data_IF_806045201202
#
_entry.id   IF_806045201202
#
_cell.length_a   1.000
_cell.length_b   1.000
_cell.length_c   1.000
_cell.angle_alpha   90.00
_cell.angle_beta   90.00
_cell.angle_gamma   90.00
#
_symmetry.space_group_name_H-M   'P 1'
#
loop_
_entity.id
_entity.type
_entity.pdbx_description
1 polymer ?
#
# COMPACT_ATOMS: atom_id res chain seq x y z
N UNK A 1 -64.97 -7.22 5.55
CA UNK A 1 -63.90 -6.94 4.81
C UNK A 1 -63.24 -7.44 4.27
N UNK A 2 -63.23 -7.88 3.04
CA UNK A 2 -62.46 -8.62 2.14
C UNK A 2 -61.15 -8.75 1.86
N UNK A 3 -60.27 -9.26 2.31
CA UNK A 3 -59.07 -8.88 1.74
C UNK A 3 -58.57 -9.59 0.26
N UNK A 4 -59.00 -8.72 -0.36
CA UNK A 4 -58.34 -9.38 -1.60
C UNK A 4 -57.08 -9.73 -2.22
N UNK A 5 -56.92 -10.25 -3.29
CA UNK A 5 -55.62 -10.68 -4.05
C UNK A 5 -54.76 -9.21 -4.11
N UNK A 6 -55.09 -8.48 -4.40
CA UNK A 6 -54.65 -7.27 -4.51
C UNK A 6 -54.18 -6.33 -3.10
N UNK A 7 -54.73 -6.61 -2.24
CA UNK A 7 -54.32 -6.29 -0.96
C UNK A 7 -53.10 -7.04 -0.46
N UNK A 8 -53.21 -8.52 -0.92
CA UNK A 8 -52.15 -9.25 -0.69
C UNK A 8 -50.84 -8.78 -1.39
N UNK A 9 -50.90 -8.44 -2.77
CA UNK A 9 -49.97 -7.78 -3.83
C UNK A 9 -48.91 -6.40 -3.21
N UNK A 10 -50.13 -5.38 -2.53
CA UNK A 10 -49.76 -4.25 -2.16
C UNK A 10 -49.01 -4.19 -0.56
N UNK A 11 -49.48 -5.67 -0.04
CA UNK A 11 -48.42 -5.73 1.33
C UNK A 11 -47.10 -6.53 0.93
N UNK A 12 -47.14 -7.01 0.03
CA UNK A 12 -45.70 -7.59 -0.47
C UNK A 12 -44.78 -6.40 -0.57
N UNK A 13 -45.39 -5.59 -1.55
CA UNK A 13 -45.04 -4.53 -2.36
C UNK A 13 -44.58 -3.64 -1.14
N UNK A 14 -45.54 -3.45 -0.20
CA UNK A 14 -44.82 -2.43 0.91
C UNK A 14 -44.03 -3.01 1.65
N UNK A 15 -43.91 -4.00 1.79
CA UNK A 15 -42.81 -4.69 3.15
C UNK A 15 -41.20 -5.15 2.23
N UNK A 16 -41.05 -5.56 0.74
CA UNK A 16 -40.23 -5.26 -0.17
C UNK A 16 -39.85 -3.90 0.18
N UNK A 17 -40.57 -2.83 -0.55
CA UNK A 17 -39.75 -1.64 -0.66
C UNK A 17 -39.25 -1.14 1.15
N UNK A 18 -39.59 -1.99 1.90
CA UNK A 18 -39.31 -1.22 3.47
C UNK A 18 -37.84 -1.90 4.09
N UNK A 19 -37.79 -3.32 3.24
CA UNK A 19 -36.57 -3.70 3.41
C UNK A 19 -35.14 -2.48 2.94
N UNK A 20 -34.52 -2.32 3.92
CA UNK A 20 -33.05 -1.80 3.83
C UNK A 20 -31.78 -2.54 2.97
N UNK A 21 -31.47 -2.16 1.75
CA UNK A 21 -30.42 -2.97 1.15
C UNK A 21 -29.51 -3.24 2.16
N UNK A 22 -29.04 -2.69 3.16
CA UNK A 22 -28.10 -2.78 4.05
C UNK A 22 -27.98 -4.31 5.13
N UNK A 23 -29.51 -4.40 5.17
CA UNK A 23 -30.44 -5.71 5.83
C UNK A 23 -30.06 -6.49 4.94
N UNK A 24 -30.79 -6.19 3.96
CA UNK A 24 -30.27 -7.37 2.46
C UNK A 24 -28.83 -8.14 2.51
N UNK A 25 -27.95 -7.27 2.74
CA UNK A 25 -27.01 -7.22 1.85
C UNK A 25 -25.85 -7.93 3.30
N UNK A 26 -26.31 -7.78 4.78
CA UNK A 26 -26.20 -8.05 5.87
C UNK A 26 -26.71 -9.74 5.92
N UNK A 27 -28.03 -9.87 5.68
CA UNK A 27 -28.10 -11.41 5.51
C UNK A 27 -27.97 -12.57 4.62
N UNK A 28 -27.59 -11.62 3.72
CA UNK A 28 -26.95 -11.98 2.04
C UNK A 28 -25.61 -12.90 2.02
N UNK A 29 -24.63 -11.87 3.07
CA UNK A 29 -23.22 -12.31 2.72
C UNK A 29 -22.48 -13.35 3.37
N UNK A 30 -23.56 -14.36 4.39
CA UNK A 30 -22.57 -15.06 4.50
C UNK A 30 -23.17 -16.63 4.01
N UNK A 31 -24.32 -16.34 2.95
CA UNK A 31 -24.79 -17.37 2.60
C UNK A 31 -24.04 -17.32 1.19
N UNK A 32 -24.27 -16.48 0.36
CA UNK A 32 -24.08 -15.74 -1.17
C UNK A 32 -23.13 -14.46 -1.18
N UNK A 33 -22.32 -14.38 -1.06
CA UNK A 33 -20.90 -13.08 -1.17
C UNK A 33 -21.25 -12.36 -2.56
N UNK A 34 -21.27 -13.48 -3.31
CA UNK A 34 -21.27 -12.80 -4.67
C UNK A 34 -22.51 -11.78 -5.12
N UNK A 35 -23.65 -11.70 -4.39
CA UNK A 35 -24.66 -11.10 -4.56
C UNK A 35 -24.95 -9.80 -3.60
N UNK A 36 -23.74 -9.74 -3.02
CA UNK A 36 -23.50 -8.40 -2.06
C UNK A 36 -22.74 -6.78 -2.90
N UNK A 37 -22.09 -7.60 -4.21
CA UNK A 37 -21.61 -6.87 -4.66
C UNK A 37 -22.02 -6.08 -5.90
N UNK A 38 -23.18 -6.70 -6.11
CA UNK A 38 -24.22 -6.15 -7.58
C UNK A 38 -24.95 -5.24 -6.87
N UNK A 39 -24.77 -4.70 -5.43
CA UNK A 39 -25.92 -3.94 -4.88
C UNK A 39 -25.39 -2.67 -4.18
N UNK A 40 -23.78 -2.46 -4.45
CA UNK A 40 -22.86 -1.44 -3.47
C UNK A 40 -23.78 -0.20 -4.49
N UNK A 41 -24.16 0.82 -3.24
CA UNK A 41 -24.95 1.77 -3.67
C UNK A 41 -24.18 2.58 -4.14
N UNK A 42 -24.26 3.26 -5.40
CA UNK A 42 -23.61 4.21 -6.66
C UNK A 42 -23.15 5.41 -6.05
N UNK A 43 -23.91 6.04 -4.55
CA UNK A 43 -24.07 6.97 -3.86
C UNK A 43 -22.42 6.57 -3.04
N UNK A 44 -21.83 5.71 -2.75
CA UNK A 44 -20.65 5.71 -1.95
C UNK A 44 -19.40 6.32 -2.92
N UNK A 45 -19.30 5.91 -4.31
CA UNK A 45 -18.59 6.31 -5.11
C UNK A 45 -18.78 8.03 -5.94
N UNK A 46 -19.98 7.90 -6.34
CA UNK A 46 -20.34 9.36 -6.73
C UNK A 46 -19.20 10.25 -6.08
N UNK A 47 -19.07 10.13 -4.50
CA UNK A 47 -18.65 11.57 -4.02
C UNK A 47 -16.70 11.58 -4.10
N UNK A 48 -16.08 10.60 -4.26
CA UNK A 48 -15.14 10.73 -4.73
C UNK A 48 -14.66 10.49 -5.76
N UNK A 49 -15.68 10.11 -7.05
CA UNK A 49 -14.90 10.78 -8.67
C UNK A 49 -15.64 12.07 -8.93
N UNK A 50 -16.69 12.44 -8.39
CA UNK A 50 -17.01 14.01 -8.34
C UNK A 50 -15.58 14.98 -7.86
N UNK A 51 -15.14 14.68 -6.68
CA UNK A 51 -13.78 15.03 -5.88
C UNK A 51 -12.54 15.03 -6.91
N UNK A 52 -12.44 13.60 -7.63
CA UNK A 52 -11.39 13.49 -8.25
C UNK A 52 -11.30 14.59 -9.86
N UNK A 53 -12.51 14.59 -10.16
CA UNK A 53 -12.87 15.14 -11.30
C UNK A 53 -12.89 16.71 -11.18
N UNK A 54 -13.19 16.95 -9.94
CA UNK A 54 -12.91 18.76 -9.62
C UNK A 54 -12.00 19.16 -9.37
N UNK A 55 -10.90 18.18 -9.01
CA UNK A 55 -9.42 18.65 -8.76
C UNK A 55 -8.91 18.39 -9.87
N UNK A 56 -8.84 17.42 -11.15
CA UNK A 56 -8.66 17.66 -12.37
C UNK A 56 -8.98 19.02 -13.11
N UNK A 57 -9.94 19.43 -13.21
CA UNK A 57 -10.78 20.54 -13.72
C UNK A 57 -10.05 21.45 -13.72
N UNK A 58 -9.39 21.60 -12.45
CA UNK A 58 -8.85 22.73 -11.86
C UNK A 58 -7.05 22.85 -12.52
N UNK A 59 -6.67 21.25 -12.96
CA UNK A 59 -5.31 21.50 -13.10
C UNK A 59 -4.80 21.38 -15.10
N UNK A 60 -5.86 21.12 -14.78
CA UNK A 60 -6.29 20.71 -16.53
C UNK A 60 -6.28 21.93 -17.58
N UNK A 61 -5.74 22.21 -18.26
CA UNK A 61 -6.65 23.49 -19.56
C UNK A 61 -8.01 22.80 -20.41
N UNK A 62 -8.22 23.55 -21.36
CA UNK A 62 -9.52 22.91 -21.76
C UNK A 62 -9.64 22.12 -22.87
N UNK A 63 -8.75 21.51 -23.41
CA UNK A 63 -8.12 20.78 -23.78
C UNK A 63 -7.69 19.19 -23.78
N UNK A 64 -7.94 18.94 -22.67
CA UNK A 64 -7.84 17.96 -21.48
C UNK A 64 -8.56 17.64 -20.62
N UNK A 65 -10.14 17.64 -21.00
CA UNK A 65 -11.50 17.37 -20.10
C UNK A 65 -11.20 16.02 -19.51
N UNK A 66 -11.62 16.13 -18.56
CA UNK A 66 -11.37 14.99 -17.81
C UNK A 66 -12.81 14.19 -17.51
N UNK A 67 -12.96 12.87 -18.33
CA UNK A 67 -14.32 12.44 -18.77
C UNK A 67 -14.94 11.75 -17.00
N UNK A 68 -16.07 12.12 -16.63
CA UNK A 68 -16.59 11.94 -15.04
C UNK A 68 -16.69 9.85 -15.84
N UNK A 69 -17.15 9.48 -16.56
CA UNK A 69 -17.41 7.80 -16.47
C UNK A 69 -16.22 7.17 -16.63
N UNK A 70 -14.91 7.61 -17.45
CA UNK A 70 -13.81 7.06 -17.21
C UNK A 70 -13.27 6.97 -15.98
N UNK A 71 -13.29 8.25 -15.03
CA UNK A 71 -12.55 8.03 -13.53
C UNK A 71 -13.55 7.45 -13.00
N UNK A 72 -15.10 7.20 -13.12
CA UNK A 72 -15.54 5.94 -12.34
C UNK A 72 -15.52 4.66 -12.73
N UNK A 73 -14.78 4.39 -13.92
CA UNK A 73 -14.76 3.08 -14.50
C UNK A 73 -13.66 2.83 -13.99
N UNK A 74 -12.44 3.55 -13.54
CA UNK A 74 -10.86 3.75 -13.09
C UNK A 74 -11.13 3.04 -11.63
N UNK A 75 -12.14 4.25 -10.89
CA UNK A 75 -12.42 3.97 -9.18
C UNK A 75 -12.98 2.37 -9.04
N UNK A 76 -14.05 1.90 -9.76
CA UNK A 76 -14.89 0.79 -9.51
C UNK A 76 -14.05 -0.62 -10.36
N UNK A 77 -12.99 -0.03 -11.14
CA UNK A 77 -11.98 -1.09 -11.69
C UNK A 77 -11.28 -1.85 -10.56
N UNK A 78 -11.65 -2.97 -9.99
CA UNK A 78 -11.03 -3.40 -9.12
C UNK A 78 -9.85 -3.97 -9.51
N UNK A 79 -9.11 -3.13 -9.24
CA UNK A 79 -7.06 -3.45 -8.68
C UNK A 79 -7.13 -3.09 -7.38
N UNK A 80 -7.67 -4.31 -6.64
CA UNK A 80 -7.19 -3.78 -4.79
C UNK A 80 -5.71 -3.90 -5.03
N UNK A 81 -4.64 -3.16 -4.36
CA UNK A 81 -3.26 -3.43 -4.36
C UNK A 81 -3.45 -4.38 -3.11
N UNK A 82 -2.89 -5.19 -2.98
CA UNK A 82 -2.48 -6.18 -2.12
C UNK A 82 -1.51 -5.73 -1.34
N UNK A 83 -1.00 -6.10 0.11
CA UNK A 83 -0.73 -5.42 1.25
C UNK A 83 1.00 -5.71 0.64
N UNK A 84 1.66 -5.92 -0.30
CA UNK A 84 2.83 -6.33 -1.31
C UNK A 84 2.65 -5.33 -1.71
N UNK A 85 1.58 -5.11 -2.97
CA UNK A 85 1.79 -3.98 -4.16
C UNK A 85 1.72 -2.50 -3.27
N UNK A 86 1.15 -2.42 -2.49
CA UNK A 86 1.11 -1.15 -1.51
C UNK A 86 2.30 -1.04 -0.68
N UNK A 87 3.01 -1.94 -0.27
CA UNK A 87 4.53 -1.53 0.23
C UNK A 87 5.47 -1.16 -1.06
N UNK A 88 5.21 -1.91 -2.42
CA UNK A 88 5.78 -1.46 -3.58
C UNK A 88 5.59 -0.11 -3.78
N UNK A 89 4.37 0.16 -3.58
CA UNK A 89 4.19 2.16 -4.05
C UNK A 89 4.89 2.71 -3.13
N UNK A 90 4.82 2.62 -1.59
CA UNK A 90 5.32 3.17 -0.45
C UNK A 90 6.79 3.10 -0.63
N UNK A 91 7.64 2.24 -0.89
CA UNK A 91 8.87 2.07 -1.18
C UNK A 91 9.73 2.13 -2.81
N UNK A 92 8.47 2.67 -3.71
CA UNK A 92 8.76 3.54 -5.04
C UNK A 92 9.74 5.08 -4.74
N UNK A 93 10.55 4.78 -4.84
CA UNK A 93 11.72 5.62 -4.68
C UNK A 93 11.33 6.95 -5.06
N UNK A 94 10.83 7.91 -4.18
CA UNK A 94 10.74 9.03 -4.26
C UNK A 94 11.91 9.15 -5.10
N UNK A 95 12.10 9.74 -6.34
CA UNK A 95 13.13 10.45 -6.77
C UNK A 95 13.39 12.03 -6.49
N UNK A 96 14.09 11.99 -5.39
CA UNK A 96 14.39 12.96 -4.77
C UNK A 96 15.95 12.82 -4.76
N UNK A 97 16.16 12.39 -6.01
CA UNK A 97 17.82 12.68 -6.42
C UNK A 97 18.72 13.65 -6.38
N UNK A 98 18.45 14.41 -4.97
CA UNK A 98 19.22 15.71 -4.47
C UNK A 98 20.64 14.83 -4.36
N UNK A 99 21.13 14.55 -5.25
CA UNK A 99 22.63 13.76 -5.30
C UNK A 99 23.36 15.69 -5.14
N UNK A 100 23.52 15.81 -3.80
CA UNK A 100 24.21 16.63 -3.80
C UNK A 100 25.60 15.63 -3.22
N UNK A 101 26.45 15.21 -4.27
CA UNK A 101 27.86 15.44 -4.31
C UNK A 101 28.46 16.57 -4.16
N UNK A 102 29.06 17.06 -2.95
CA UNK A 102 29.74 17.64 -2.29
C UNK A 102 29.61 17.62 -0.87
N UNK A 103 30.36 16.49 -0.43
CA UNK A 103 31.57 16.64 0.63
C UNK A 103 32.47 15.80 0.39
N UNK A 104 33.79 15.63 -0.46
CA UNK A 104 35.49 15.73 0.39
C UNK A 104 34.90 15.71 1.90
N UNK A 105 34.77 14.27 2.06
CA UNK A 105 35.57 14.45 3.34
C UNK A 105 36.63 13.10 3.11
N UNK A 106 38.38 13.58 3.58
CA UNK A 106 38.95 12.94 4.03
C UNK A 106 39.09 11.90 4.65
N UNK A 107 39.47 10.71 4.21
CA UNK A 107 39.64 9.23 4.87
C UNK A 107 39.89 9.42 6.32
N UNK A 108 39.34 9.67 7.21
CA UNK A 108 40.10 10.04 8.59
C UNK A 108 39.93 8.40 9.36
N UNK A 109 41.11 7.45 9.47
CA UNK A 109 41.08 6.13 9.71
C UNK A 109 40.49 6.11 10.92
N UNK A 110 38.99 5.71 11.21
CA UNK A 110 38.70 6.00 12.41
C UNK A 110 37.74 4.17 12.82
N UNK A 111 37.88 3.86 11.52
CA UNK A 111 36.94 2.71 11.29
C UNK A 111 37.92 1.33 11.08
N UNK A 112 37.87 0.55 12.03
CA UNK A 112 38.40 -0.68 12.20
C UNK A 112 38.04 -1.76 11.19
N UNK A 113 38.87 -2.69 10.29
CA UNK A 113 38.14 -3.82 9.63
C UNK A 113 37.29 -4.61 10.77
N UNK A 114 38.04 -5.08 11.75
CA UNK A 114 37.04 -6.05 12.96
C UNK A 114 36.14 -5.27 13.08
N UNK A 115 36.02 -4.00 13.72
CA UNK A 115 35.06 -3.27 14.28
C UNK A 115 33.67 -3.31 13.06
N UNK A 116 34.23 -2.98 11.49
CA UNK A 116 32.94 -3.24 10.87
C UNK A 116 32.52 -4.64 10.59
N UNK A 117 33.55 -5.57 11.08
CA UNK A 117 32.64 -7.13 10.60
C UNK A 117 32.08 -7.41 11.61
N UNK A 118 32.33 -6.95 12.84
CA UNK A 118 31.80 -7.20 14.35
C UNK A 118 30.49 -6.42 14.50
N UNK A 119 29.85 -5.31 13.65
CA UNK A 119 29.13 -4.41 13.23
C UNK A 119 28.06 -5.48 12.44
N UNK A 120 28.67 -5.56 11.18
CA UNK A 120 27.86 -6.43 9.87
C UNK A 120 27.26 -7.79 10.69
N UNK A 121 27.84 -8.08 11.91
CA UNK A 121 27.45 -9.56 12.08
C UNK A 121 26.59 -9.54 13.00
N UNK A 122 26.40 -8.48 14.25
CA UNK A 122 25.26 -8.20 14.85
C UNK A 122 24.49 -7.79 14.25
N UNK A 123 24.22 -7.12 13.02
CA UNK A 123 23.17 -6.55 12.41
C UNK A 123 22.70 -7.95 12.02
N UNK A 124 23.36 -9.40 11.73
CA UNK A 124 22.51 -10.06 10.88
C UNK A 124 21.50 -10.60 11.95
N UNK A 125 22.00 -10.44 13.36
CA UNK A 125 21.74 -11.50 14.45
C UNK A 125 20.07 -10.93 14.94
N UNK A 126 20.35 -9.39 14.92
CA UNK A 126 19.12 -8.38 15.03
C UNK A 126 18.63 -9.05 13.64
N UNK A 127 18.46 -8.72 12.75
CA UNK A 127 17.82 -8.86 11.72
C UNK A 127 17.60 -10.17 11.59
N UNK A 128 17.77 -11.58 11.89
CA UNK A 128 17.34 -12.73 12.16
C UNK A 128 16.10 -12.99 13.11
N UNK A 129 16.81 -12.17 14.77
CA UNK A 129 16.01 -11.90 15.75
C UNK A 129 14.38 -11.51 15.28
N UNK A 130 14.21 -10.39 14.46
CA UNK A 130 13.35 -9.76 14.38
C UNK A 130 12.42 -10.47 13.41
N UNK A 131 12.97 -11.15 12.14
CA UNK A 131 12.43 -11.60 11.45
C UNK A 131 11.78 -12.83 12.24
N UNK A 132 12.43 -13.57 13.27
CA UNK A 132 11.81 -14.82 13.54
C UNK A 132 10.76 -14.63 14.89
N UNK A 133 10.86 -13.46 15.10
CA UNK A 133 10.06 -13.09 16.93
C UNK A 133 8.75 -12.23 16.60
N UNK A 134 8.58 -11.68 15.48
CA UNK A 134 7.94 -10.54 14.82
C UNK A 134 6.64 -11.66 14.36
N UNK A 135 5.55 -11.49 14.73
CA UNK A 135 3.95 -12.33 13.97
C UNK A 135 3.47 -11.11 13.49
N UNK A 136 3.69 -9.68 12.84
CA UNK A 136 3.63 -9.00 11.76
C UNK A 136 4.81 -9.04 10.79
N UNK A 137 4.41 -10.02 9.22
CA UNK A 137 5.31 -10.17 8.41
C UNK A 137 5.39 -8.99 7.82
N UNK A 138 4.85 -8.05 7.65
CA UNK A 138 5.13 -6.76 7.03
C UNK A 138 5.66 -5.41 8.20
N UNK A 139 5.74 -5.74 9.02
CA UNK A 139 6.75 -5.05 9.90
C UNK A 139 7.82 -5.60 10.30
N UNK A 140 8.41 -6.72 10.05
CA UNK A 140 9.28 -7.66 10.02
C UNK A 140 10.13 -7.30 8.85
N UNK A 141 9.37 -7.80 7.45
CA UNK A 141 9.45 -7.11 5.94
C UNK A 141 10.72 -5.98 5.99
N UNK A 142 9.42 -4.95 6.80
CA UNK A 142 10.20 -3.46 6.57
C UNK A 142 10.91 -3.39 7.22
N UNK A 143 11.42 -3.88 8.44
CA UNK A 143 12.35 -3.61 9.56
C UNK A 143 13.78 -4.50 8.73
N UNK A 144 13.87 -5.68 7.91
CA UNK A 144 15.16 -6.43 7.43
C UNK A 144 15.38 -5.32 6.25
N UNK A 145 14.41 -4.81 5.63
CA UNK A 145 14.80 -4.02 3.96
C UNK A 145 15.32 -3.04 4.37
N UNK A 146 15.00 -1.68 5.25
CA UNK A 146 15.63 -0.65 6.42
C UNK A 146 17.06 -0.90 6.74
N UNK A 147 17.00 -1.80 7.39
CA UNK A 147 18.36 -2.35 8.39
C UNK A 147 19.43 -2.68 6.95
N UNK A 148 19.20 -3.34 5.92
CA UNK A 148 19.85 -4.04 4.75
C UNK A 148 20.36 -2.47 4.22
N UNK A 149 19.27 -1.77 3.66
CA UNK A 149 19.68 -0.32 3.11
C UNK A 149 20.80 0.29 4.15
N UNK A 150 20.38 0.53 5.43
CA UNK A 150 21.70 1.30 6.34
C UNK A 150 22.91 0.46 6.56
N UNK A 151 22.76 -1.11 6.09
CA UNK A 151 24.23 -1.57 6.15
C UNK A 151 24.82 -1.46 4.48
N UNK A 152 24.62 -0.81 3.52
CA UNK A 152 24.96 -1.30 2.08
C UNK A 152 26.49 -0.46 2.43
N UNK A 153 26.57 0.72 2.57
CA UNK A 153 27.74 2.09 2.92
C UNK A 153 28.70 1.04 3.56
N UNK A 154 28.22 0.19 4.84
CA UNK A 154 29.40 -0.76 5.55
C UNK A 154 30.12 -1.49 5.10
N UNK A 155 28.94 -2.36 4.04
CA UNK A 155 29.32 -3.53 3.32
C UNK A 155 30.55 -2.80 2.29
N UNK A 156 30.53 -1.67 1.45
CA UNK A 156 31.61 -0.91 0.84
C UNK A 156 32.77 -0.56 1.24
N UNK A 157 32.64 -0.18 2.57
CA UNK A 157 33.59 -0.09 3.35
C UNK A 157 34.76 -1.45 3.66
N UNK A 158 33.97 -2.33 4.16
CA UNK A 158 34.34 -3.63 4.52
C UNK A 158 34.98 -4.47 3.19
N UNK A 159 34.57 -3.75 2.22
CA UNK A 159 35.19 -4.64 0.58
C UNK A 159 36.20 -3.72 0.73
N UNK A 160 36.24 -2.51 0.58
CA UNK A 160 37.55 -1.53 0.42
C UNK A 160 38.77 -1.82 1.47
N UNK A 161 38.49 -2.61 3.03
CA UNK A 161 39.23 -2.77 4.04
C UNK A 161 40.27 -3.68 3.90
N UNK A 162 39.34 -4.93 3.30
CA UNK A 162 39.90 -6.09 2.89
C UNK A 162 40.31 -6.15 1.79
N UNK A 163 40.48 -5.19 0.58
CA UNK A 163 41.57 -5.20 0.02
C UNK A 163 42.52 -4.13 0.21
N UNK A 164 42.53 -3.60 0.93
CA UNK A 164 43.67 -2.76 1.76
C UNK A 164 44.85 -3.41 2.38
N UNK A 165 44.03 -4.86 3.32
CA UNK A 165 44.69 -5.41 4.01
C UNK A 165 45.69 -7.04 3.08
N UNK A 166 45.12 -6.91 1.80
CA UNK A 166 45.12 -7.72 1.16
C UNK A 166 46.49 -7.78 -0.05
N UNK A 167 46.56 -6.12 0.10
CA UNK A 167 47.74 -5.21 -0.63
C UNK A 167 48.93 -5.24 0.08
N UNK A 168 49.08 -4.85 1.95
CA UNK A 168 49.90 -4.57 2.59
C UNK A 168 50.51 -5.94 3.07
N UNK A 169 50.17 -7.21 2.97
CA UNK A 169 50.64 -8.92 3.22
C UNK A 169 51.44 -9.04 1.84
#
# INVERSE_FOLDING_TARGET
>A
MEFSILNCIRTVSSACAEIQPTTLNACWKPLLPQMVQAMQDDSTISLPVTEIVNIASRLSDEEFAVNHQDVRELVLGEETLDEEELMELIDAPTSNALVNENKENEWVPNLDLQDVKKGLNLAKEIELHFIQTDHSTVRSAKFKRELRNCLASYREVSVELEKKATIEN
#
